data_IF_772373602979
#
_entry.id   IF_772373602979
#
_cell.length_a   1.000
_cell.length_b   1.000
_cell.length_c   1.000
_cell.angle_alpha   90.00
_cell.angle_beta   90.00
_cell.angle_gamma   90.00
#
_symmetry.space_group_name_H-M   'P 1'
#
loop_
_entity.id
_entity.type
_entity.pdbx_description
1 polymer ?
#
# COMPACT_ATOMS: atom_id res chain seq x y z
N UNK A 1 -8.27 2.22 14.33
CA UNK A 1 -9.51 2.77 14.19
C UNK A 1 -9.71 3.36 12.87
N UNK A 2 -9.08 3.76 12.12
CA UNK A 2 -9.50 4.09 10.53
C UNK A 2 -9.51 3.08 9.84
N UNK A 3 -9.46 1.41 9.88
CA UNK A 3 -9.80 0.46 9.04
C UNK A 3 -10.80 0.19 9.37
N UNK A 4 -11.40 0.16 10.43
CA UNK A 4 -12.79 -0.02 10.01
C UNK A 4 -13.11 1.06 9.86
N UNK A 5 -13.09 2.64 9.92
CA UNK A 5 -14.11 2.88 9.52
C UNK A 5 -14.34 2.88 7.61
N UNK A 6 -12.80 2.89 7.21
CA UNK A 6 -13.08 2.27 5.47
C UNK A 6 -13.62 1.44 4.98
N UNK A 7 -13.56 0.04 6.03
CA UNK A 7 -14.39 -1.03 5.79
C UNK A 7 -16.15 -1.25 5.98
N UNK A 8 -16.49 0.10 6.92
CA UNK A 8 -17.99 -0.19 7.13
C UNK A 8 -18.18 1.35 5.88
N UNK A 9 -17.31 2.05 5.37
CA UNK A 9 -17.68 3.05 4.27
C UNK A 9 -17.69 2.23 2.92
N UNK A 10 -17.40 1.44 3.04
CA UNK A 10 -17.10 0.06 2.12
C UNK A 10 -18.45 -0.40 1.76
N UNK A 11 -18.85 -0.87 2.48
CA UNK A 11 -19.99 -1.84 2.63
C UNK A 11 -20.97 -1.13 2.87
N UNK A 12 -21.26 0.14 3.27
CA UNK A 12 -22.26 1.28 3.19
C UNK A 12 -22.53 1.65 1.59
N UNK A 13 -21.55 1.95 0.66
CA UNK A 13 -21.76 2.03 0.02
C UNK A 13 -22.29 0.95 -1.19
N UNK A 14 -22.41 -0.19 -0.80
CA UNK A 14 -22.22 -1.34 -1.82
C UNK A 14 -23.80 -1.46 -1.59
N UNK A 15 -24.77 -1.27 -0.12
CA UNK A 15 -25.91 -1.21 0.03
C UNK A 15 -26.84 -0.70 -0.33
N UNK A 16 -25.95 1.12 -0.58
CA UNK A 16 -26.80 2.08 -0.94
C UNK A 16 -26.87 2.10 -2.84
N UNK A 17 -25.92 0.92 -3.51
CA UNK A 17 -26.01 0.84 -5.00
C UNK A 17 -27.20 0.00 -5.25
N UNK A 18 -27.55 -1.19 -4.35
CA UNK A 18 -28.81 -1.92 -4.69
C UNK A 18 -30.06 -1.63 -4.59
N UNK A 19 -30.50 -0.42 -3.70
CA UNK A 19 -32.08 0.00 -3.59
C UNK A 19 -31.72 1.03 -4.72
N UNK A 20 -30.92 1.77 -5.86
CA UNK A 20 -31.19 2.44 -6.57
C UNK A 20 -31.30 1.32 -8.39
N UNK A 21 -30.66 0.00 -7.79
CA UNK A 21 -31.01 -0.99 -9.21
C UNK A 21 -32.08 -0.91 -8.76
N UNK A 22 -32.99 -1.59 -8.07
CA UNK A 22 -34.33 -2.48 -7.72
C UNK A 22 -35.21 -1.25 -8.29
N UNK A 23 -35.02 0.38 -7.80
CA UNK A 23 -36.37 0.91 -8.19
C UNK A 23 -35.59 1.01 -9.79
N UNK A 24 -34.48 0.94 -10.56
CA UNK A 24 -34.27 1.37 -11.93
C UNK A 24 -35.36 0.07 -12.79
N UNK A 25 -35.13 -1.40 -12.39
CA UNK A 25 -35.72 -2.61 -12.61
C UNK A 25 -37.58 -2.07 -12.80
N UNK A 26 -37.69 -2.24 -11.88
CA UNK A 26 -39.18 -1.92 -11.50
C UNK A 26 -39.94 -0.39 -12.09
N UNK A 27 -39.42 0.48 -12.45
CA UNK A 27 -39.78 1.65 -13.16
C UNK A 27 -40.68 1.68 -14.05
N UNK A 28 -40.64 0.49 -15.02
CA UNK A 28 -41.37 0.58 -16.42
C UNK A 28 -42.35 -0.28 -16.04
N UNK A 29 -43.05 -0.25 -14.29
CA UNK A 29 -44.44 -1.04 -14.21
C UNK A 29 -45.11 0.15 -13.79
N UNK A 30 -46.08 0.92 -14.78
CA UNK A 30 -47.18 1.38 -14.17
C UNK A 30 -48.19 0.89 -13.30
N UNK A 31 -48.65 0.35 -13.13
CA UNK A 31 -49.23 -0.60 -11.56
C UNK A 31 -48.50 -0.45 -10.53
N UNK A 32 -49.40 0.47 -9.71
CA UNK A 32 -48.73 0.34 -8.39
C UNK A 32 -48.54 -0.58 -7.66
N UNK A 33 -49.75 -2.22 -7.64
CA UNK A 33 -49.49 -2.84 -6.93
C UNK A 33 -48.57 -3.81 -7.29
N UNK A 34 -48.38 -3.94 -8.51
CA UNK A 34 -47.44 -4.69 -9.56
C UNK A 34 -46.10 -4.27 -8.86
N UNK A 35 -45.92 -2.95 -8.81
CA UNK A 35 -44.48 -2.33 -8.47
C UNK A 35 -44.06 -2.83 -7.05
N UNK A 36 -45.13 -2.59 -6.09
CA UNK A 36 -44.69 -3.05 -5.09
C UNK A 36 -44.43 -4.33 -4.64
N UNK A 37 -44.60 -5.20 -5.23
CA UNK A 37 -44.66 -6.71 -5.66
C UNK A 37 -43.48 -6.85 -5.90
N UNK A 38 -42.60 -6.31 -7.19
CA UNK A 38 -41.04 -6.21 -7.68
C UNK A 38 -40.30 -5.72 -6.75
N UNK A 39 -40.38 -4.50 -6.40
CA UNK A 39 -39.43 -4.26 -4.97
C UNK A 39 -39.21 -5.25 -4.15
N UNK A 40 -40.05 -5.66 -3.60
CA UNK A 40 -40.24 -6.75 -2.39
C UNK A 40 -39.34 -8.06 -2.76
N UNK A 41 -39.84 -8.28 -3.95
CA UNK A 41 -38.91 -9.06 -4.62
C UNK A 41 -37.79 -9.26 -5.13
N UNK A 42 -37.32 -7.93 -5.42
CA UNK A 42 -36.02 -7.63 -5.75
C UNK A 42 -34.51 -7.65 -4.59
N UNK A 43 -35.61 -7.25 -3.17
CA UNK A 43 -34.75 -7.11 -2.04
C UNK A 43 -34.99 -8.20 -1.71
N UNK A 44 -35.84 -9.50 -1.63
CA UNK A 44 -35.54 -10.44 -1.36
C UNK A 44 -34.60 -11.31 -1.26
N UNK A 45 -34.29 -11.11 -3.34
CA UNK A 45 -33.41 -11.64 -3.92
C UNK A 45 -31.65 -11.03 -3.66
N UNK A 46 -31.81 -9.64 -3.46
CA UNK A 46 -30.28 -9.22 -2.95
C UNK A 46 -30.06 -9.54 -1.72
N UNK A 47 -30.69 -9.84 -0.58
CA UNK A 47 -30.87 -10.45 0.59
C UNK A 47 -29.95 -11.88 0.44
N UNK A 48 -30.56 -12.41 -0.47
CA UNK A 48 -30.34 -13.88 -0.71
C UNK A 48 -29.18 -14.15 -1.36
N UNK A 49 -28.60 -13.79 -2.20
CA UNK A 49 -27.65 -13.09 -3.02
C UNK A 49 -26.06 -12.81 -2.34
N UNK A 50 -26.23 -11.66 -1.15
CA UNK A 50 -25.15 -11.68 0.09
C UNK A 50 -25.33 -12.05 0.59
N UNK A 51 -25.87 -13.05 1.20
CA UNK A 51 -25.67 -14.68 1.94
C UNK A 51 -25.10 -15.49 1.33
N UNK A 52 -24.80 -15.59 0.18
CA UNK A 52 -24.29 -16.83 -0.56
C UNK A 52 -23.11 -16.33 -1.08
N UNK A 53 -22.85 -15.14 -0.51
CA UNK A 53 -21.14 -14.62 -1.02
C UNK A 53 -20.47 -15.33 0.38
N UNK A 54 -20.54 -14.88 1.77
CA UNK A 54 -19.74 -15.44 2.63
C UNK A 54 -19.91 -17.11 2.75
N UNK A 55 -20.05 -17.47 2.04
CA UNK A 55 -20.19 -19.44 2.35
C UNK A 55 -18.93 -20.22 1.40
N UNK A 56 -17.96 -18.95 1.07
CA UNK A 56 -16.79 -19.84 0.75
C UNK A 56 -15.75 -19.40 1.88
N UNK A 57 -15.79 -20.63 2.54
CA UNK A 57 -15.00 -21.08 3.51
C UNK A 57 -13.44 -20.62 3.96
N UNK A 58 -13.30 -18.98 3.79
CA UNK A 58 -12.00 -18.94 3.89
C UNK A 58 -11.56 -19.18 5.47
N UNK A 59 -11.03 -19.94 5.51
CA UNK A 59 -10.84 -20.19 7.65
C UNK A 59 -10.44 -18.76 8.00
N UNK A 60 -10.67 -18.01 9.00
CA UNK A 60 -10.54 -16.46 9.36
C UNK A 60 -9.21 -16.30 9.90
N UNK A 61 -8.00 -17.29 10.04
CA UNK A 61 -6.64 -17.42 9.63
C UNK A 61 -6.12 -16.08 8.67
N UNK A 62 -6.72 -16.65 7.43
CA UNK A 62 -6.16 -15.68 6.37
C UNK A 62 -6.32 -14.04 6.13
N UNK A 63 -7.60 -14.18 7.17
CA UNK A 63 -8.08 -12.09 7.26
C UNK A 63 -6.75 -12.01 8.66
N UNK A 64 -6.05 -12.72 9.18
CA UNK A 64 -5.36 -12.17 10.42
C UNK A 64 -3.69 -12.35 9.92
N UNK A 65 -3.86 -13.17 8.86
CA UNK A 65 -2.58 -13.17 8.25
C UNK A 65 -2.17 -12.77 7.12
N UNK A 66 -3.19 -12.04 6.11
CA UNK A 66 -3.20 -11.14 5.10
C UNK A 66 -2.20 -9.68 5.65
N UNK A 67 -2.42 -8.81 6.52
CA UNK A 67 -1.63 -7.51 7.11
C UNK A 67 -0.61 -7.92 7.69
N UNK A 68 -0.21 -9.48 8.65
CA UNK A 68 0.75 -9.40 8.99
C UNK A 68 2.15 -9.75 8.04
N UNK A 69 1.71 -10.58 6.91
CA UNK A 69 2.41 -10.88 5.63
C UNK A 69 2.41 -9.93 4.61
N UNK A 70 2.13 -8.54 4.88
CA UNK A 70 2.31 -7.02 4.01
C UNK A 70 3.62 -6.42 4.66
N UNK A 71 3.58 -6.40 6.31
CA UNK A 71 4.70 -6.20 7.06
C UNK A 71 5.81 -6.94 6.56
N UNK A 72 5.63 -8.26 6.62
CA UNK A 72 6.67 -9.54 6.74
C UNK A 72 7.71 -8.68 5.47
N UNK A 73 6.79 -9.23 4.24
CA UNK A 73 7.35 -8.48 2.65
C UNK A 73 7.70 -7.02 3.06
N UNK A 74 7.46 -6.09 3.18
CA UNK A 74 8.17 -4.77 3.59
C UNK A 74 9.20 -4.41 4.61
N UNK A 75 9.13 -5.23 5.77
CA UNK A 75 10.66 -5.36 6.65
C UNK A 75 11.50 -6.35 5.71
N UNK A 76 10.92 -6.98 4.90
CA UNK A 76 12.19 -7.71 4.24
C UNK A 76 12.82 -7.51 3.08
N UNK A 77 11.58 -6.43 2.44
CA UNK A 77 12.38 -5.82 1.26
C UNK A 77 12.85 -4.77 1.98
N UNK A 78 12.91 -4.04 2.92
CA UNK A 78 14.04 -2.69 3.93
C UNK A 78 15.11 -3.44 3.91
N UNK A 79 14.53 -4.33 4.82
CA UNK A 79 16.43 -5.34 5.31
C UNK A 79 17.30 -5.57 3.75
N UNK A 80 16.83 -6.08 2.94
CA UNK A 80 17.87 -6.04 1.27
C UNK A 80 18.26 -4.97 1.01
N UNK A 81 16.91 -4.39 1.00
CA UNK A 81 17.98 -2.47 0.68
C UNK A 81 18.92 -2.37 1.92
N UNK A 82 18.73 -2.50 2.98
CA UNK A 82 19.15 -2.04 4.05
C UNK A 82 21.07 -2.29 3.82
N UNK A 83 20.67 -3.61 3.61
CA UNK A 83 21.64 -4.40 3.57
C UNK A 83 22.93 -4.04 2.33
N UNK A 84 22.19 -3.90 1.12
CA UNK A 84 22.55 -3.25 0.21
C UNK A 84 23.66 -1.90 -0.05
N UNK A 85 22.79 -1.10 0.68
CA UNK A 85 23.33 0.77 1.23
C UNK A 85 24.40 -0.02 1.69
N UNK A 86 24.37 -0.38 3.23
CA UNK A 86 25.74 -0.72 4.21
C UNK A 86 26.68 -1.10 3.61
N UNK A 87 26.63 -2.21 2.48
CA UNK A 87 27.32 -2.86 1.89
C UNK A 87 27.99 -1.69 1.01
N UNK A 88 27.58 -1.05 0.12
CA UNK A 88 28.23 0.13 -0.58
C UNK A 88 28.85 1.26 0.49
N UNK A 89 28.07 1.61 1.53
CA UNK A 89 28.65 2.72 2.78
C UNK A 89 29.92 2.32 3.21
N UNK A 90 30.09 0.74 3.32
CA UNK A 90 31.67 -0.17 3.67
C UNK A 90 32.77 0.19 2.95
N UNK A 91 32.31 0.63 1.65
CA UNK A 91 34.05 0.38 0.75
C UNK A 91 34.07 2.31 0.55
N UNK A 92 32.94 2.70 1.10
CA UNK A 92 33.44 4.89 0.57
C UNK A 92 34.05 5.38 1.57
N UNK A 93 35.45 5.15 1.88
CA UNK A 93 36.32 5.55 3.11
C UNK A 93 35.86 7.05 3.50
N UNK A 94 34.88 7.46 2.84
CA UNK A 94 34.61 8.89 3.08
C UNK A 94 33.17 9.45 3.15
N UNK A 95 32.08 9.20 4.02
CA UNK A 95 30.57 9.37 3.64
C UNK A 95 30.20 10.80 4.09
N UNK A 96 30.16 11.18 3.56
CA UNK A 96 29.76 12.85 3.53
C UNK A 96 28.84 13.44 4.82
N UNK A 97 28.23 12.74 5.40
CA UNK A 97 27.29 12.72 6.54
C UNK A 97 28.25 12.41 7.88
N UNK A 98 29.17 11.89 8.22
CA UNK A 98 29.88 11.75 9.41
C UNK A 98 28.82 10.42 10.11
N UNK A 99 27.85 9.99 9.64
CA UNK A 99 26.97 8.96 10.10
C UNK A 99 27.31 7.50 9.92
N UNK A 100 27.68 6.86 11.15
CA UNK A 100 28.26 5.37 10.99
C UNK A 100 27.08 4.22 9.63
N UNK A 101 27.86 3.61 9.39
CA UNK A 101 27.00 2.51 8.23
C UNK A 101 26.14 1.98 9.18
N UNK A 102 26.07 1.68 10.68
CA UNK A 102 24.85 1.02 11.66
C UNK A 102 23.57 2.19 11.27
N UNK A 103 23.71 3.35 11.54
CA UNK A 103 22.68 4.06 11.29
C UNK A 103 21.70 4.39 10.00
N UNK A 104 22.35 4.35 9.03
CA UNK A 104 22.04 3.57 7.58
C UNK A 104 21.29 2.91 7.87
N UNK A 105 21.38 1.88 7.88
CA UNK A 105 20.93 0.67 8.06
C UNK A 105 19.32 0.63 9.29
N UNK A 106 19.32 1.24 9.94
CA UNK A 106 18.10 1.37 11.12
C UNK A 106 17.37 2.41 10.19
N UNK A 107 17.89 3.73 9.58
CA UNK A 107 16.70 4.38 8.59
C UNK A 107 16.50 3.91 8.16
N UNK A 108 16.80 2.57 7.14
CA UNK A 108 16.37 2.19 5.90
C UNK A 108 15.52 0.85 6.55
N UNK A 109 15.55 0.41 7.37
CA UNK A 109 14.72 -0.59 7.89
C UNK A 109 13.62 -0.04 8.73
N UNK A 110 13.21 1.48 9.02
CA UNK A 110 12.14 1.97 9.50
C UNK A 110 11.64 2.86 8.20
N UNK A 111 12.27 2.95 7.15
CA UNK A 111 11.63 3.59 6.15
C UNK A 111 12.16 3.11 5.10
N UNK A 112 12.04 2.59 4.08
CA UNK A 112 12.61 1.82 2.73
C UNK A 112 13.13 3.16 1.80
N UNK A 113 12.43 3.86 1.80
CA UNK A 113 11.77 5.49 0.76
C UNK A 113 13.46 6.07 1.31
N UNK A 114 13.67 6.06 2.87
CA UNK A 114 15.30 6.84 3.26
C UNK A 114 16.15 6.05 2.25
N UNK A 115 15.86 4.75 2.43
CA UNK A 115 17.03 3.75 1.49
C UNK A 115 17.08 4.28 0.27
N UNK A 116 16.13 4.49 -1.15
CA UNK A 116 16.45 4.76 -2.22
C UNK A 116 16.97 6.30 -2.03
N UNK A 117 16.20 7.08 -1.09
CA UNK A 117 16.83 8.51 -1.17
C UNK A 117 18.35 8.49 -0.96
N UNK A 118 18.73 7.54 -0.13
CA UNK A 118 20.17 7.63 0.08
C UNK A 118 20.99 7.32 -1.09
N UNK A 119 20.11 6.02 -2.08
CA UNK A 119 20.89 5.13 -2.78
C UNK A 119 20.86 6.33 -4.48
N UNK A 120 19.95 7.00 -4.39
CA UNK A 120 19.85 8.20 -5.13
C UNK A 120 20.76 9.28 -4.89
N UNK A 121 21.01 9.80 -3.67
CA UNK A 121 22.07 10.65 -3.50
C UNK A 121 23.63 10.50 -4.03
N UNK A 122 23.52 9.13 -3.91
CA UNK A 122 24.79 8.84 -3.57
C UNK A 122 24.90 8.07 -5.31
N UNK A 123 24.19 8.41 -6.45
CA UNK A 123 24.87 7.17 -7.52
C UNK A 123 23.88 8.96 -8.71
N UNK A 124 23.11 9.54 -8.15
CA UNK A 124 22.42 10.58 -9.30
C UNK A 124 23.23 12.58 -8.55
N UNK A 125 23.55 12.39 -7.56
CA UNK A 125 23.90 13.26 -7.16
C UNK A 125 24.97 13.97 -7.50
N UNK A 126 25.19 15.29 -8.58
CA UNK A 126 26.38 15.98 -9.51
C UNK A 126 27.33 16.55 -8.30
N UNK A 127 26.75 16.58 -7.37
CA UNK A 127 28.06 16.48 -5.95
C UNK A 127 29.17 15.92 -6.00
N UNK A 128 29.12 14.73 -6.53
CA UNK A 128 30.14 13.65 -6.38
C UNK A 128 30.66 13.67 -7.57
N UNK A 129 30.47 14.44 -8.94
CA UNK A 129 31.36 14.49 -9.85
C UNK A 129 32.33 16.03 -9.61
N UNK A 130 31.44 16.63 -8.96
CA UNK A 130 32.13 18.04 -9.01
C UNK A 130 33.62 18.11 -7.71
N UNK A 131 33.33 16.84 -6.72
CA UNK A 131 34.39 16.56 -5.85
C UNK A 131 35.36 15.67 -6.40
N UNK A 132 35.19 15.17 -6.79
CA UNK A 132 36.53 14.84 -8.22
C UNK A 132 37.01 15.40 -9.20
N UNK A 133 36.57 16.07 -9.38
CA UNK A 133 37.06 17.11 -10.62
C UNK A 133 38.05 18.18 -9.28
N UNK A 134 37.00 18.84 -8.23
CA UNK A 134 38.11 19.48 -7.26
C UNK A 134 39.44 19.11 -7.13
N UNK A 135 39.33 17.35 -6.67
CA UNK A 135 40.41 17.05 -6.17
C UNK A 135 41.70 16.74 -6.96
N UNK A 136 40.98 16.80 -8.25
CA UNK A 136 42.16 16.60 -9.36
C UNK A 136 42.78 17.95 -9.92
N UNK A 137 42.22 19.04 -9.54
CA UNK A 137 42.67 20.28 -9.20
C UNK A 137 43.67 20.82 -8.69
N UNK A 138 43.77 20.35 -7.40
CA UNK A 138 44.67 20.37 -6.10
C UNK A 138 45.99 19.58 -6.06
N UNK A 139 45.90 18.67 -6.98
CA UNK A 139 46.94 18.26 -6.96
C UNK A 139 47.93 18.66 -8.52
N UNK A 140 47.88 19.07 -9.11
CA UNK A 140 48.12 19.71 -10.70
C UNK A 140 49.03 20.85 -10.44
N UNK A 141 48.77 21.32 -9.13
CA UNK A 141 49.33 23.21 -9.10
C UNK A 141 50.79 22.87 -8.74
#
# INVERSE_FOLDING_TARGET
>A
MVFAAVVLLLTAQAAFATNKAAEFICNEIADAEKYARCVNKADAVAEGATSRHQTSGSSGWSAFFWPVSWWVAYYAFGLILGSYVYRDARRRDWLFLAVRPFWWLVLVILDPAFGLLAYWLVHYSKLSQNYAEFVSSQEGG
#
